data_IF_812806374439
#
_entry.id   IF_812806374439
#
_cell.length_a   1.000
_cell.length_b   1.000
_cell.length_c   1.000
_cell.angle_alpha   90.00
_cell.angle_beta   90.00
_cell.angle_gamma   90.00
#
_symmetry.space_group_name_H-M   'P 1'
#
loop_
_entity.id
_entity.type
_entity.pdbx_description
1 polymer ?
#
# COMPACT_ATOMS: atom_id res chain seq x y z
N UNK A 1 -2.65 15.83 2.49
CA UNK A 1 -1.71 15.76 1.65
C UNK A 1 -2.19 15.33 0.50
N UNK A 2 -2.49 15.79 -0.66
CA UNK A 2 -2.23 15.30 -2.10
C UNK A 2 -2.42 14.07 -2.49
N UNK A 3 -2.81 13.69 -3.83
CA UNK A 3 -2.41 11.98 -4.29
C UNK A 3 -0.84 12.70 -4.69
N UNK A 4 -0.27 13.45 -5.20
CA UNK A 4 0.89 14.03 -5.71
C UNK A 4 2.32 14.12 -4.75
N UNK A 5 1.78 14.15 -3.29
CA UNK A 5 2.84 14.34 -2.06
C UNK A 5 2.23 12.76 -2.11
N UNK A 6 1.50 12.07 -2.35
CA UNK A 6 1.34 10.32 -1.58
C UNK A 6 2.44 9.95 -2.16
N UNK A 7 2.08 9.97 -3.47
CA UNK A 7 3.37 9.32 -4.39
C UNK A 7 4.93 9.59 -3.98
N UNK A 8 5.10 10.69 -3.80
CA UNK A 8 6.71 11.48 -3.19
C UNK A 8 6.86 10.39 -1.36
N UNK A 9 6.02 10.75 -0.48
CA UNK A 9 5.70 9.82 0.88
C UNK A 9 6.00 8.02 0.53
N UNK A 10 5.20 7.44 -0.74
CA UNK A 10 5.75 6.30 -1.00
C UNK A 10 6.91 5.63 -1.59
N UNK A 11 7.11 7.27 -2.51
CA UNK A 11 8.85 6.62 -3.08
C UNK A 11 10.06 6.84 -1.96
N UNK A 12 9.43 7.87 -0.55
CA UNK A 12 10.36 7.94 0.53
C UNK A 12 10.53 6.29 1.61
N UNK A 13 9.53 5.57 1.45
CA UNK A 13 9.27 4.52 2.28
C UNK A 13 8.44 4.02 3.23
N UNK A 14 7.68 5.46 3.19
CA UNK A 14 6.55 5.89 4.15
C UNK A 14 5.70 5.07 4.08
N UNK A 15 4.83 4.62 4.92
CA UNK A 15 3.17 4.16 5.04
C UNK A 15 2.36 5.38 4.86
N UNK A 16 1.02 5.18 4.25
CA UNK A 16 0.24 6.41 3.93
C UNK A 16 -1.23 5.56 3.69
N UNK A 17 -2.23 7.17 4.65
CA UNK A 17 -3.77 6.60 4.65
C UNK A 17 -4.42 7.87 4.06
N UNK A 18 -5.92 7.39 4.14
CA UNK A 18 -6.86 8.40 3.89
C UNK A 18 -7.27 8.79 5.37
N UNK A 19 -6.85 9.87 5.92
CA UNK A 19 -7.96 10.38 6.90
C UNK A 19 -9.29 9.42 7.41
N UNK A 20 -9.51 8.93 7.88
CA UNK A 20 -10.93 7.62 8.67
C UNK A 20 -11.40 6.27 7.64
N UNK A 21 -9.89 5.81 6.86
CA UNK A 21 -9.77 4.67 6.20
C UNK A 21 -10.87 3.86 7.49
N UNK A 22 -11.43 2.79 7.40
CA UNK A 22 -12.40 1.60 8.34
C UNK A 22 -11.48 0.80 8.74
N UNK A 23 -10.63 1.49 9.92
CA UNK A 23 -9.66 0.90 11.19
C UNK A 23 -8.43 1.53 10.99
N UNK A 24 -7.91 1.63 12.64
CA UNK A 24 -6.19 1.69 12.55
C UNK A 24 -5.69 0.38 11.92
N UNK A 25 -4.96 0.45 11.65
CA UNK A 25 -3.96 -0.54 10.97
C UNK A 25 -4.11 -0.50 9.50
N UNK A 26 -4.86 0.21 8.77
CA UNK A 26 -5.02 0.02 7.13
C UNK A 26 -4.04 1.03 6.71
N UNK A 27 -3.33 0.95 5.73
CA UNK A 27 -2.50 1.88 5.09
C UNK A 27 -2.30 1.20 3.26
N UNK A 28 -1.71 2.22 2.62
CA UNK A 28 -0.75 1.91 0.85
C UNK A 28 0.94 2.17 1.76
N UNK A 29 1.53 1.01 0.43
CA UNK A 29 2.86 1.37 0.87
C UNK A 29 3.40 0.89 -1.09
N UNK A 30 4.66 1.64 -1.28
CA UNK A 30 5.44 1.06 -2.19
C UNK A 30 5.75 -0.32 -2.25
N UNK A 31 6.06 -1.03 -3.15
CA UNK A 31 6.88 -2.39 -2.81
C UNK A 31 7.93 -2.49 -4.18
N UNK A 32 8.73 -1.96 -3.71
CA UNK A 32 9.78 -1.63 -5.24
C UNK A 32 10.41 -3.39 -5.57
N UNK A 33 10.34 -3.45 -6.85
CA UNK A 33 10.71 -4.22 -7.97
C UNK A 33 12.04 -5.03 -7.42
N UNK A 34 11.88 -6.67 -7.54
CA UNK A 34 13.68 -7.41 -7.60
C UNK A 34 13.97 -7.91 -8.74
N UNK A 35 15.40 -7.45 -9.04
CA UNK A 35 15.54 -8.05 -10.48
C UNK A 35 15.63 -9.76 -10.25
N UNK A 36 15.52 -10.36 -11.41
CA UNK A 36 15.62 -11.28 -11.77
C UNK A 36 15.87 -12.26 -11.37
N UNK A 37 17.52 -11.80 -11.33
CA UNK A 37 18.63 -12.21 -10.91
C UNK A 37 18.48 -12.23 -9.48
N UNK A 38 18.12 -12.75 -8.95
CA UNK A 38 17.82 -13.02 -7.42
C UNK A 38 18.40 -14.25 -6.71
N UNK A 39 19.48 -14.46 -5.65
CA UNK A 39 20.11 -15.80 -5.38
C UNK A 39 19.29 -16.80 -5.00
N UNK A 40 19.63 -17.96 -5.32
CA UNK A 40 18.44 -19.30 -5.51
C UNK A 40 17.22 -19.32 -6.17
N UNK A 41 17.38 -19.18 -7.31
CA UNK A 41 16.23 -19.00 -8.40
C UNK A 41 14.96 -18.60 -8.05
N UNK A 42 14.94 -17.79 -7.53
CA UNK A 42 13.20 -17.31 -6.69
C UNK A 42 12.42 -16.32 -7.87
N UNK A 43 12.72 -16.61 -9.07
CA UNK A 43 12.22 -16.12 -10.56
C UNK A 43 10.79 -16.26 -10.78
N UNK A 44 9.75 -17.27 -9.77
CA UNK A 44 8.39 -17.26 -9.80
C UNK A 44 7.81 -16.70 -8.11
N UNK A 45 8.93 -15.92 -7.27
CA UNK A 45 8.18 -15.38 -6.36
C UNK A 45 8.61 -13.62 -6.51
N UNK A 46 9.35 -13.19 -7.46
CA UNK A 46 9.44 -11.77 -7.78
C UNK A 46 8.82 -11.05 -8.55
N UNK A 47 8.52 -9.70 -8.15
CA UNK A 47 7.49 -8.96 -8.77
C UNK A 47 8.77 -8.12 -9.16
N UNK A 48 8.93 -7.69 -10.46
CA UNK A 48 10.10 -7.16 -11.57
C UNK A 48 9.88 -5.35 -11.62
N UNK A 49 8.69 -5.26 -11.30
CA UNK A 49 8.09 -3.65 -11.15
C UNK A 49 7.80 -3.03 -9.87
N UNK A 50 8.25 -1.75 -9.91
CA UNK A 50 7.29 -1.39 -8.65
C UNK A 50 5.93 -1.40 -8.93
N UNK A 51 5.16 -1.64 -7.89
CA UNK A 51 4.04 -1.43 -7.44
C UNK A 51 3.61 -0.85 -6.13
N UNK A 52 2.33 -0.16 -5.96
CA UNK A 52 1.54 0.26 -4.73
C UNK A 52 0.86 -1.08 -4.09
N UNK A 53 0.63 -1.46 -3.06
CA UNK A 53 -0.07 -2.12 -2.42
C UNK A 53 -1.09 -1.75 -1.58
N UNK A 54 -1.92 -2.03 -0.87
CA UNK A 54 -2.35 -2.31 0.34
C UNK A 54 -2.22 -3.21 1.48
N UNK A 55 -2.01 -2.60 2.54
CA UNK A 55 -2.15 -3.52 3.83
C UNK A 55 -3.54 -3.48 4.37
N UNK A 56 -4.23 -4.63 4.66
CA UNK A 56 -5.60 -4.01 5.65
C UNK A 56 -5.39 -5.64 6.80
N UNK A 57 -3.91 -6.04 6.89
CA UNK A 57 -3.58 -7.20 8.16
C UNK A 57 -3.84 -6.10 9.06
N UNK A 58 -3.55 -5.11 9.55
CA UNK A 58 -3.52 -4.31 10.60
C UNK A 58 -5.16 -4.31 11.25
N UNK A 59 -5.84 -4.27 9.85
CA UNK A 59 -7.34 -3.80 10.58
C UNK A 59 -7.93 -4.57 11.95
N UNK A 60 -8.43 -3.60 12.30
CA UNK A 60 -9.91 -3.79 13.80
C UNK A 60 -10.85 -4.32 13.86
N UNK A 61 -11.36 -4.96 13.21
CA UNK A 61 -12.89 -5.23 13.27
C UNK A 61 -13.75 -6.52 13.66
N UNK A 62 -14.71 -6.45 14.45
CA UNK A 62 -15.77 -7.59 14.51
C UNK A 62 -16.13 -8.21 13.73
N UNK A 63 -16.13 -8.19 12.28
CA UNK A 63 -16.86 -8.42 10.97
C UNK A 63 -15.21 -9.63 10.84
N UNK A 64 -16.40 -11.09 11.03
CA UNK A 64 -15.31 -12.25 10.87
C UNK A 64 -14.81 -12.25 9.07
N UNK A 65 -15.86 -11.65 8.31
CA UNK A 65 -15.10 -11.68 6.87
C UNK A 65 -14.48 -10.66 6.52
N UNK A 66 -13.86 -9.93 7.02
CA UNK A 66 -13.26 -8.69 6.72
C UNK A 66 -12.12 -9.30 6.03
N UNK A 67 -11.36 -8.94 4.92
CA UNK A 67 -10.30 -9.21 4.04
C UNK A 67 -8.74 -8.49 5.24
N UNK A 68 -7.61 -9.70 5.57
CA UNK A 68 -6.73 -8.97 6.22
C UNK A 68 -5.31 -9.43 5.37
N UNK A 69 -5.55 -9.11 4.23
CA UNK A 69 -4.48 -9.46 3.19
C UNK A 69 -3.87 -7.94 3.08
N UNK A 70 -2.45 -8.68 2.31
CA UNK A 70 -1.68 -7.56 1.04
C UNK A 70 -1.74 -7.54 0.01
N UNK A 71 -2.45 -6.99 -0.90
CA UNK A 71 -2.89 -6.76 -2.38
C UNK A 71 -2.26 -5.68 -3.09
N UNK A 72 -1.91 -5.93 -4.54
CA UNK A 72 -1.79 -4.74 -5.23
C UNK A 72 -2.81 -3.99 -5.49
N UNK A 73 -2.99 -2.59 -4.95
CA UNK A 73 -3.63 -1.10 -5.06
C UNK A 73 -3.88 -0.80 -6.53
N UNK A 74 -4.94 -0.39 -6.18
CA UNK A 74 -5.45 0.45 -7.59
C UNK A 74 -6.11 2.19 -7.23
N UNK A 75 -5.35 3.08 -7.67
CA UNK A 75 -5.79 4.29 -7.10
C UNK A 75 -7.26 4.51 -7.78
N UNK A 76 -8.48 4.55 -7.22
CA UNK A 76 -9.24 5.14 -7.29
C UNK A 76 -9.36 6.58 -7.87
N UNK A 77 -10.77 7.48 -9.18
CA UNK A 77 -10.92 8.70 -9.27
C UNK A 77 -10.78 9.44 -7.78
N UNK A 78 -11.41 8.60 -7.35
CA UNK A 78 -11.60 9.77 -5.62
C UNK A 78 -10.34 9.17 -4.52
N UNK A 79 -9.64 8.60 -4.69
CA UNK A 79 -8.33 8.33 -4.16
C UNK A 79 -6.96 9.55 -4.71
N UNK A 80 -7.29 9.51 -5.83
CA UNK A 80 -6.58 10.74 -6.57
C UNK A 80 -6.83 12.48 -6.53
N UNK A 81 -8.05 12.83 -6.58
CA UNK A 81 -8.49 13.45 -6.32
C UNK A 81 -8.60 13.98 -4.62
N UNK A 82 -8.08 13.44 -3.87
CA UNK A 82 -8.19 13.24 -2.59
C UNK A 82 -7.18 14.48 -1.85
N UNK A 83 -7.26 14.99 -0.88
CA UNK A 83 -6.32 15.71 0.14
C UNK A 83 -6.14 15.41 1.90
N UNK A 84 -7.01 14.37 1.86
CA UNK A 84 -7.27 14.28 3.36
C UNK A 84 -5.83 13.18 3.93
N UNK A 85 -4.74 12.63 2.59
CA UNK A 85 -3.71 11.78 2.93
C UNK A 85 -2.54 12.09 4.47
N UNK A 86 -2.60 11.14 4.55
CA UNK A 86 -1.57 11.06 6.25
C UNK A 86 -0.91 9.88 5.89
N UNK A 87 0.78 10.40 6.68
CA UNK A 87 1.69 9.31 6.98
C UNK A 87 1.30 8.86 8.06
N UNK A 88 1.98 7.50 7.97
CA UNK A 88 1.12 6.24 9.25
C UNK A 88 2.41 5.80 9.67
N UNK A 89 2.34 5.48 10.70
CA UNK A 89 3.62 4.18 11.41
C UNK A 89 3.28 2.95 11.48
#
# INVERSE_FOLDING_TARGET
>A
MNFGEVLEELKRGNCVARKGWNGKGIFIKLKKGESLNTPNNRFNEVMTHDFIYIDTTGLRTNNPNAPMDRVPWLASQTDMLADDWVVVE
#
